data_IF_309852524849
#
_entry.id   IF_309852524849
#
_cell.length_a   1.000
_cell.length_b   1.000
_cell.length_c   1.000
_cell.angle_alpha   90.00
_cell.angle_beta   90.00
_cell.angle_gamma   90.00
#
_symmetry.space_group_name_H-M   'P 1'
#
loop_
_entity.id
_entity.type
_entity.pdbx_description
1 polymer ?
#
# COMPACT_ATOMS: atom_id res chain seq x y z
N UNK A 1 7.89 19.07 -3.79
CA UNK A 1 8.85 17.99 -4.57
C UNK A 1 9.04 16.44 -4.42
N UNK A 2 9.97 16.26 -3.20
CA UNK A 2 10.08 14.89 -3.45
C UNK A 2 8.72 13.47 -3.63
N UNK A 3 8.35 14.03 -2.65
CA UNK A 3 6.46 13.47 -2.51
C UNK A 3 6.03 13.33 -4.03
N UNK A 4 5.82 14.18 -4.78
CA UNK A 4 5.49 14.25 -5.90
C UNK A 4 6.08 13.60 -7.18
N UNK A 5 7.38 13.59 -7.13
CA UNK A 5 8.58 12.86 -7.68
C UNK A 5 8.51 11.44 -7.68
N UNK A 6 8.60 10.89 -6.03
CA UNK A 6 8.46 8.84 -5.92
C UNK A 6 6.93 9.00 -5.91
N UNK A 7 5.95 9.42 -6.12
CA UNK A 7 4.77 9.15 -6.68
C UNK A 7 4.09 9.06 -7.92
N UNK A 8 5.52 9.73 -8.57
CA UNK A 8 5.34 9.47 -10.36
C UNK A 8 6.23 8.22 -10.47
N UNK A 9 7.22 7.63 -9.92
CA UNK A 9 7.85 6.67 -9.61
C UNK A 9 7.33 5.37 -9.51
N UNK A 10 6.61 5.18 -8.01
CA UNK A 10 5.77 4.29 -7.98
C UNK A 10 4.34 4.38 -8.77
N UNK A 11 3.91 5.37 -9.44
CA UNK A 11 2.54 4.92 -9.96
C UNK A 11 3.04 4.24 -11.54
N UNK A 12 4.26 4.76 -12.24
CA UNK A 12 5.46 4.01 -13.37
C UNK A 12 5.14 2.49 -12.87
N UNK A 13 5.88 2.00 -11.22
CA UNK A 13 6.35 1.07 -11.16
C UNK A 13 5.09 -0.50 -10.83
N UNK A 14 4.15 0.62 -10.19
CA UNK A 14 2.56 -0.32 -9.78
C UNK A 14 2.01 -1.20 -10.95
N UNK A 15 1.76 -1.10 -12.04
CA UNK A 15 1.55 -2.35 -12.97
C UNK A 15 2.69 -3.41 -12.96
N UNK A 16 3.77 -3.25 -12.91
CA UNK A 16 4.83 -4.80 -12.32
C UNK A 16 4.65 -5.39 -10.88
N UNK A 17 4.03 -4.43 -10.03
CA UNK A 17 4.14 -4.85 -8.90
C UNK A 17 2.50 -5.52 -8.71
N UNK A 18 1.56 -4.63 -9.17
CA UNK A 18 0.13 -5.38 -9.04
C UNK A 18 -0.45 -5.14 -10.39
N UNK A 19 -0.11 -6.45 -10.84
CA UNK A 19 -0.60 -6.96 -12.16
C UNK A 19 -2.25 -6.38 -12.53
N UNK A 20 -3.36 -6.43 -11.88
CA UNK A 20 -4.53 -6.03 -11.78
C UNK A 20 -5.00 -5.15 -10.01
N UNK A 21 -5.26 -4.06 -10.05
CA UNK A 21 -5.96 -3.22 -9.03
C UNK A 21 -7.54 -3.39 -9.42
N UNK A 22 -8.28 -3.72 -8.24
CA UNK A 22 -9.51 -3.87 -8.67
C UNK A 22 -10.27 -2.87 -7.40
N UNK A 23 -11.19 -2.04 -7.96
CA UNK A 23 -11.81 -1.03 -6.63
C UNK A 23 -13.31 -0.94 -7.08
N UNK A 24 -14.09 -1.14 -6.24
CA UNK A 24 -15.22 -1.46 -5.91
C UNK A 24 -15.95 -0.01 -6.36
N UNK A 25 -15.34 1.17 -5.52
CA UNK A 25 -16.07 2.72 -5.60
C UNK A 25 -14.55 3.43 -6.02
N UNK A 26 -14.12 3.79 -7.54
CA UNK A 26 -13.11 4.19 -8.08
C UNK A 26 -13.47 5.48 -7.63
N UNK A 27 -14.51 5.99 -7.80
CA UNK A 27 -14.46 7.71 -7.47
C UNK A 27 -14.19 8.28 -6.58
N UNK A 28 -13.81 7.30 -5.23
CA UNK A 28 -13.38 7.33 -3.78
C UNK A 28 -12.24 8.22 -4.12
N UNK A 29 -10.79 7.42 -5.10
CA UNK A 29 -10.22 7.89 -5.20
C UNK A 29 -9.42 9.86 -5.54
N UNK A 30 -10.88 9.95 -5.70
CA UNK A 30 -10.59 11.64 -6.44
C UNK A 30 -11.48 12.66 -5.35
N UNK A 31 -11.95 11.82 -4.15
CA UNK A 31 -12.12 12.54 -3.20
C UNK A 31 -11.14 13.33 -2.36
N UNK A 32 -12.07 14.68 -1.96
CA UNK A 32 -11.26 16.14 -1.65
C UNK A 32 -11.43 15.63 -0.19
N UNK A 33 -10.14 15.94 0.74
CA UNK A 33 -10.03 16.07 2.20
C UNK A 33 -11.61 16.91 2.79
N UNK A 34 -11.84 17.33 3.99
CA UNK A 34 -10.80 16.17 5.22
C UNK A 34 -11.76 14.64 5.02
N UNK A 35 -10.45 14.13 4.76
CA UNK A 35 -10.76 12.68 4.65
C UNK A 35 -9.97 11.69 5.14
N UNK A 36 -10.28 10.49 6.58
CA UNK A 36 -9.93 9.68 6.72
C UNK A 36 -9.99 8.42 6.46
N UNK A 37 -8.93 7.27 5.41
CA UNK A 37 -8.73 6.51 5.38
C UNK A 37 -8.45 5.44 6.32
N UNK A 38 -9.48 4.38 6.69
CA UNK A 38 -9.42 3.63 7.96
C UNK A 38 -9.79 2.46 7.02
N UNK A 39 -7.98 1.88 7.28
CA UNK A 39 -7.49 0.74 6.41
C UNK A 39 -7.30 -0.72 7.58
N UNK A 40 -7.33 -1.73 6.69
CA UNK A 40 -7.03 -3.00 7.55
C UNK A 40 -5.43 -3.07 6.74
N UNK A 41 -4.55 -3.47 7.65
CA UNK A 41 -3.54 -3.44 6.99
C UNK A 41 -2.29 -5.37 6.86
N UNK A 42 -2.80 -6.00 5.56
CA UNK A 42 -2.29 -7.03 5.32
C UNK A 42 -1.12 -7.26 5.06
N UNK A 43 -0.68 -6.04 4.21
CA UNK A 43 1.04 -5.77 4.14
C UNK A 43 1.43 -4.79 5.00
N UNK A 44 2.99 -4.59 5.00
CA UNK A 44 3.57 -3.59 5.19
C UNK A 44 3.46 -2.05 4.24
N UNK A 45 4.84 -1.25 3.93
CA UNK A 45 4.98 0.24 4.01
C UNK A 45 3.72 0.00 2.34
N UNK A 46 4.14 -1.16 1.81
CA UNK A 46 3.39 -1.08 0.49
C UNK A 46 2.01 -0.92 0.38
N UNK A 47 1.58 -1.00 1.45
CA UNK A 47 -0.36 -0.90 1.63
C UNK A 47 -0.65 0.95 1.30
N UNK A 48 0.31 1.61 2.38
CA UNK A 48 0.69 3.03 2.23
C UNK A 48 1.27 3.83 0.85
N UNK A 49 2.03 2.98 -0.03
CA UNK A 49 2.34 3.44 -1.41
C UNK A 49 1.38 3.08 -2.60
N UNK A 50 0.59 2.29 -2.50
CA UNK A 50 -0.38 1.81 -3.31
C UNK A 50 -2.08 2.96 -2.51
N UNK A 51 -2.05 3.22 -1.75
CA UNK A 51 -3.12 4.32 -1.56
C UNK A 51 -2.48 5.21 -1.82
N UNK A 52 -1.53 5.88 -1.66
CA UNK A 52 -0.71 7.14 -1.72
C UNK A 52 -1.05 7.31 -3.29
N UNK A 53 -0.48 6.04 -4.32
CA UNK A 53 -0.23 6.52 -5.45
C UNK A 53 -1.23 6.58 -6.49
N UNK A 54 -2.36 5.55 -5.66
CA UNK A 54 -3.77 5.72 -6.22
C UNK A 54 -4.78 6.94 -6.29
N UNK A 55 -4.98 7.48 -5.02
CA UNK A 55 -5.63 8.83 -5.16
C UNK A 55 -5.09 10.36 -5.71
N UNK A 56 -5.67 10.96 -6.36
CA UNK A 56 -5.18 12.33 -6.56
C UNK A 56 -4.76 13.20 -5.82
N UNK A 57 -5.26 13.38 -4.73
CA UNK A 57 -5.11 14.03 -3.58
C UNK A 57 -3.65 13.55 -2.60
N UNK A 58 -3.00 14.65 -2.14
CA UNK A 58 -2.15 13.85 -0.93
C UNK A 58 -2.41 13.41 -0.25
N UNK A 59 -1.91 11.95 0.01
CA UNK A 59 -2.32 11.29 1.11
C UNK A 59 -1.45 11.18 2.22
N UNK A 60 -1.30 11.74 3.39
CA UNK A 60 -0.69 11.53 4.49
C UNK A 60 -0.98 10.29 5.30
N UNK A 61 0.34 9.70 5.73
CA UNK A 61 0.35 8.00 6.37
C UNK A 61 0.60 8.18 8.06
N UNK A 62 -0.22 7.33 8.59
CA UNK A 62 0.94 7.29 9.87
C UNK A 62 1.62 5.90 10.23
N UNK A 63 2.94 6.03 10.57
CA UNK A 63 3.88 4.48 10.46
C UNK A 63 4.33 4.94 12.25
N UNK A 64 4.57 3.27 12.38
CA UNK A 64 5.24 2.82 13.72
C UNK A 64 6.15 4.04 13.77
N UNK A 65 6.38 4.31 15.28
CA UNK A 65 7.35 4.97 16.36
C UNK A 65 8.62 4.61 15.58
N UNK A 66 9.28 3.25 16.14
CA UNK A 66 10.53 2.34 15.42
C UNK A 66 10.95 2.85 14.22
N UNK A 67 10.37 3.27 13.05
CA UNK A 67 10.60 3.56 11.87
C UNK A 67 11.44 5.20 11.52
N UNK A 68 10.80 6.12 13.07
CA UNK A 68 11.28 7.11 13.12
C UNK A 68 12.72 7.32 14.07
N UNK A 69 13.46 6.22 14.67
CA UNK A 69 14.80 5.98 14.94
C UNK A 69 16.20 5.93 14.40
N UNK A 70 15.60 6.10 13.51
CA UNK A 70 16.82 5.96 11.76
C UNK A 70 17.20 7.21 11.19
N UNK A 71 18.45 7.51 10.98
CA UNK A 71 18.49 9.13 10.87
C UNK A 71 17.59 9.36 9.67
N UNK A 72 17.05 8.61 8.37
CA UNK A 72 16.22 9.02 7.60
C UNK A 72 14.86 9.72 8.20
N UNK A 73 14.97 9.97 9.09
CA UNK A 73 13.42 10.55 9.74
C UNK A 73 12.71 11.60 9.03
N UNK A 74 13.91 12.76 8.68
CA UNK A 74 13.35 13.85 7.59
C UNK A 74 12.87 13.42 6.06
N UNK A 75 13.27 12.23 5.60
CA UNK A 75 12.91 11.87 4.31
C UNK A 75 11.32 11.50 4.72
N UNK A 76 11.03 10.71 5.30
CA UNK A 76 9.93 10.20 6.27
C UNK A 76 8.48 11.77 6.43
N UNK A 77 9.13 12.70 7.31
CA UNK A 77 8.49 13.47 6.76
C UNK A 77 8.41 14.38 5.43
N UNK A 78 8.73 14.14 4.74
CA UNK A 78 8.77 14.75 3.36
C UNK A 78 8.02 13.93 2.15
N UNK A 79 8.33 12.42 2.98
CA UNK A 79 7.01 11.64 2.38
C UNK A 79 5.44 11.89 2.90
N UNK A 80 5.00 12.83 3.82
CA UNK A 80 4.25 12.99 4.21
C UNK A 80 3.45 11.44 5.27
N UNK A 81 5.00 11.43 5.87
CA UNK A 81 4.74 10.25 6.85
C UNK A 81 4.67 10.86 8.13
N UNK A 82 4.08 10.29 9.25
CA UNK A 82 3.48 10.70 10.90
C UNK A 82 3.86 9.51 11.93
N UNK A 83 4.50 9.84 12.63
CA UNK A 83 5.19 8.85 13.64
C UNK A 83 3.57 8.54 14.30
N UNK A 84 3.55 6.99 14.63
CA UNK A 84 2.22 6.44 15.95
C UNK A 84 3.07 5.47 16.62
N UNK A 85 2.75 5.80 17.55
CA UNK A 85 3.84 4.97 19.26
C UNK A 85 2.32 4.22 19.37
N UNK A 86 3.14 2.56 19.76
CA UNK A 86 2.46 1.69 20.35
C UNK A 86 3.24 1.48 22.01
N UNK A 87 1.57 1.50 22.71
CA UNK A 87 2.29 0.40 23.93
C UNK A 87 3.67 -0.33 24.28
N UNK A 88 3.84 -1.04 23.12
CA UNK A 88 4.87 -1.89 23.44
C UNK A 88 5.92 -1.28 22.94
N UNK A 89 6.20 -0.35 22.58
CA UNK A 89 7.39 1.08 22.08
C UNK A 89 7.60 1.32 23.05
N UNK A 90 7.15 1.27 24.28
CA UNK A 90 7.70 2.38 25.26
C UNK A 90 6.21 3.29 25.69
N UNK A 91 5.50 2.98 26.99
CA UNK A 91 4.89 3.69 27.59
C UNK A 91 4.77 4.79 27.61
N UNK A 92 6.26 5.63 27.65
CA UNK A 92 6.47 7.21 27.86
C UNK A 92 6.57 7.67 26.58
N UNK A 93 6.72 7.27 25.50
CA UNK A 93 6.28 7.76 24.11
C UNK A 93 4.75 7.75 23.97
N UNK A 94 3.58 7.26 24.65
CA UNK A 94 2.35 7.55 23.96
C UNK A 94 2.48 9.24 24.15
N UNK A 95 3.01 9.87 25.10
CA UNK A 95 2.83 11.17 24.97
C UNK A 95 3.09 11.72 23.53
N UNK A 96 3.84 11.37 22.92
CA UNK A 96 3.88 12.01 21.85
C UNK A 96 2.82 11.60 20.69
N UNK A 97 2.45 10.84 20.85
CA UNK A 97 1.00 10.32 19.74
C UNK A 97 0.10 11.83 20.25
N UNK A 98 -0.18 12.16 20.88
CA UNK A 98 -0.92 13.35 20.95
C UNK A 98 -0.25 14.71 20.33
N UNK A 99 1.10 15.05 20.04
CA UNK A 99 1.12 15.37 19.35
C UNK A 99 1.22 15.42 17.31
N UNK A 100 1.33 14.28 17.25
CA UNK A 100 1.09 13.37 15.83
C UNK A 100 -0.66 13.85 16.11
N UNK A 101 -1.19 13.37 16.82
CA UNK A 101 -2.71 13.59 16.66
C UNK A 101 -3.48 15.57 16.38
N UNK A 102 -2.39 16.34 16.78
CA UNK A 102 -3.24 17.77 16.83
C UNK A 102 -1.87 17.35 15.10
N UNK A 103 -0.96 17.18 14.48
CA UNK A 103 -0.55 17.45 13.56
C UNK A 103 -1.44 16.66 12.45
N UNK A 104 -2.39 15.96 12.82
CA UNK A 104 -3.30 15.14 12.05
C UNK A 104 -4.81 16.01 11.76
N UNK A 105 -5.58 16.79 13.27
CA UNK A 105 -5.87 17.71 13.44
C UNK A 105 -5.47 19.03 12.76
N UNK A 106 -4.49 19.14 12.73
CA UNK A 106 -4.05 20.75 11.05
C UNK A 106 -4.24 19.96 9.86
N UNK A 107 -3.83 18.94 9.41
CA UNK A 107 -3.56 18.65 7.95
C UNK A 107 -5.64 17.99 7.58
N UNK A 108 -6.09 17.85 8.59
CA UNK A 108 -7.49 17.93 8.44
C UNK A 108 -8.46 19.37 8.50
N UNK A 109 -8.21 20.12 9.41
CA UNK A 109 -8.48 21.45 8.86
C UNK A 109 -8.19 21.96 7.54
N UNK A 110 -7.27 21.47 6.93
CA UNK A 110 -6.28 22.54 5.47
C UNK A 110 -7.06 21.00 4.53
N UNK A 111 -7.97 20.30 4.58
CA UNK A 111 -8.37 19.96 3.65
C UNK A 111 -7.49 18.31 3.26
N UNK A 112 -6.94 18.15 4.82
CA UNK A 112 -6.23 17.30 3.83
C UNK A 112 -7.00 15.58 3.70
N UNK A 113 -6.09 14.34 3.83
CA UNK A 113 -6.60 12.81 3.21
C UNK A 113 -5.57 12.53 4.36
N UNK A 114 -6.01 11.73 4.96
CA UNK A 114 -4.96 10.89 6.01
C UNK A 114 -5.56 9.12 5.77
N UNK A 115 -4.33 8.48 6.05
CA UNK A 115 -4.58 6.97 5.85
C UNK A 115 -4.13 6.63 7.44
N UNK A 116 -5.03 6.06 7.93
CA UNK A 116 -4.62 5.26 9.51
C UNK A 116 -4.69 3.55 8.96
N UNK A 117 -4.00 3.05 9.49
CA UNK A 117 -4.04 1.19 9.70
C UNK A 117 -4.76 0.60 11.07
N UNK A 118 -5.72 0.32 11.05
CA UNK A 118 -6.84 0.56 12.38
C UNK A 118 -6.25 -0.49 13.39
N UNK A 119 -6.18 -1.66 12.49
CA UNK A 119 -5.35 -3.28 13.32
C UNK A 119 -3.90 -2.45 14.01
N UNK A 120 -3.59 -1.57 13.57
CA UNK A 120 -2.10 -0.84 14.40
C UNK A 120 -1.17 -2.38 14.47
N UNK A 121 -1.29 -3.36 13.73
CA UNK A 121 0.37 -4.53 13.21
C UNK A 121 -0.33 -4.55 11.85
N UNK A 122 1.11 -5.10 11.32
CA UNK A 122 0.70 -5.48 9.91
C UNK A 122 1.13 -6.71 10.06
N UNK A 123 0.23 -7.99 9.46
CA UNK A 123 0.81 -9.62 9.53
C UNK A 123 -0.07 -9.69 8.14
N UNK A 124 0.70 -10.75 7.22
CA UNK A 124 0.52 -11.53 6.10
C UNK A 124 -0.66 -12.25 6.22
N UNK A 125 -2.13 -11.82 5.75
CA UNK A 125 -3.32 -12.99 6.13
C UNK A 125 -4.61 -12.67 5.27
N UNK A 126 -5.55 -13.08 4.79
CA UNK A 126 -6.90 -11.97 4.52
C UNK A 126 -7.73 -12.37 5.71
N UNK A 127 -7.73 -11.53 6.87
CA UNK A 127 -8.60 -11.83 7.89
C UNK A 127 -8.47 -10.24 8.54
N UNK A 128 -9.75 -9.86 9.11
CA UNK A 128 -9.68 -8.57 9.85
C UNK A 128 -9.28 -9.00 11.10
N UNK A 129 -8.66 -7.98 11.81
CA UNK A 129 -8.62 -8.34 13.13
C UNK A 129 -8.63 -6.96 13.96
N UNK A 130 -8.98 -7.28 15.40
CA UNK A 130 -9.58 -6.28 16.41
C UNK A 130 -8.55 -4.98 16.16
N UNK A 131 -9.67 -4.03 15.83
CA UNK A 131 -9.17 -2.60 15.63
C UNK A 131 -8.57 -1.77 17.04
N UNK A 132 -7.66 -1.03 17.02
CA UNK A 132 -6.84 -0.18 18.36
C UNK A 132 -7.97 0.98 18.31
N UNK A 133 -7.72 1.82 19.25
CA UNK A 133 -8.97 2.73 19.64
C UNK A 133 -8.27 3.95 18.84
N UNK A 134 -7.02 4.04 18.27
CA UNK A 134 -6.12 5.12 17.61
C UNK A 134 -7.22 6.01 16.44
N UNK A 135 -7.55 5.16 15.68
CA UNK A 135 -8.42 5.89 14.49
C UNK A 135 -10.10 6.57 15.31
N UNK A 136 -10.66 5.77 15.78
CA UNK A 136 -11.68 6.93 16.95
C UNK A 136 -11.52 7.62 18.00
N UNK A 137 -10.39 7.60 18.37
CA UNK A 137 -9.70 8.98 18.72
C UNK A 137 -9.51 10.18 17.84
N UNK A 138 -8.57 10.13 16.89
CA UNK A 138 -8.47 11.03 15.81
C UNK A 138 -10.10 11.42 14.98
N UNK A 139 -10.57 10.14 14.98
CA UNK A 139 -12.10 10.86 14.34
C UNK A 139 -12.51 11.87 15.09
N UNK A 140 -13.15 11.18 16.42
CA UNK A 140 -13.74 12.07 17.33
C UNK A 140 -13.16 13.07 17.86
N UNK A 141 -12.14 13.43 17.97
CA UNK A 141 -11.48 14.58 18.22
C UNK A 141 -11.43 15.31 16.99
N UNK A 142 -11.81 15.21 15.72
CA UNK A 142 -12.08 16.22 14.31
C UNK A 142 -13.24 16.78 14.64
N UNK A 143 -14.47 15.73 15.01
CA UNK A 143 -15.55 15.89 15.18
C UNK A 143 -16.46 16.77 15.98
N UNK A 144 -15.67 16.61 17.12
CA UNK A 144 -15.79 17.61 18.45
C UNK A 144 -14.76 19.26 18.07
N UNK A 145 -13.49 19.38 17.19
CA UNK A 145 -13.41 20.44 16.52
C UNK A 145 -13.98 20.74 15.60
N UNK A 146 -15.50 20.36 15.18
CA UNK A 146 -16.28 21.03 14.29
C UNK A 146 -15.92 20.46 12.54
N UNK A 147 -14.30 19.78 12.76
CA UNK A 147 -14.12 19.38 11.43
C UNK A 147 -15.04 18.52 10.53
N UNK A 148 -15.75 18.95 9.75
CA UNK A 148 -16.39 17.96 8.51
C UNK A 148 -15.80 16.55 8.08
N UNK A 149 -15.16 16.16 8.99
CA UNK A 149 -14.38 14.57 8.70
C UNK A 149 -15.37 13.87 8.04
N UNK A 150 -14.99 13.10 7.04
CA UNK A 150 -15.68 11.65 6.39
C UNK A 150 -14.32 10.74 6.50
N UNK A 151 -14.66 9.07 7.48
CA UNK A 151 -14.20 8.20 7.62
C UNK A 151 -14.92 7.46 6.74
N UNK A 152 -13.68 7.00 6.22
CA UNK A 152 -13.96 5.93 4.76
C UNK A 152 -13.08 4.26 5.00
N UNK A 153 -13.95 3.95 5.58
CA UNK A 153 -13.75 2.09 5.97
C UNK A 153 -13.09 1.62 4.53
N UNK A 154 -11.50 1.05 3.94
CA UNK A 154 -10.85 0.27 3.11
C UNK A 154 -10.36 -0.80 3.35
N UNK A 155 -10.70 -1.58 3.05
CA UNK A 155 -10.35 -3.22 2.61
C UNK A 155 -9.33 -3.09 1.32
N UNK A 156 -7.78 -3.78 2.20
CA UNK A 156 -7.16 -4.01 1.47
C UNK A 156 -7.04 -5.52 0.96
N UNK A 157 -6.83 -6.30 -0.08
CA UNK A 157 -6.77 -8.02 -0.40
C UNK A 157 -6.07 -8.14 -1.41
N UNK A 158 -4.66 -8.75 -1.06
CA UNK A 158 -3.51 -9.01 -2.25
C UNK A 158 -4.23 -10.58 -2.48
N UNK A 159 -3.63 -11.44 -3.54
CA UNK A 159 -3.43 -12.55 -3.98
C UNK A 159 -2.55 -12.99 -3.60
N UNK A 160 -1.53 -12.53 -3.04
CA UNK A 160 -0.07 -13.11 -2.31
C UNK A 160 0.45 -11.94 -1.60
N UNK A 161 1.07 -12.33 -0.93
CA UNK A 161 2.12 -11.66 0.29
C UNK A 161 3.42 -11.94 -0.11
N UNK A 162 4.44 -12.32 -1.46
CA UNK A 162 5.42 -12.93 -1.62
C UNK A 162 5.89 -12.63 -3.13
N UNK A 163 4.70 -12.20 -3.66
CA UNK A 163 4.98 -12.49 -5.69
C UNK A 163 4.88 -10.85 -5.71
N UNK A 164 5.86 -10.42 -6.57
CA UNK A 164 5.29 -9.45 -8.11
C UNK A 164 4.16 -9.79 -9.19
N UNK A 165 3.85 -9.05 -9.54
CA UNK A 165 2.85 -9.37 -10.38
C UNK A 165 1.45 -9.83 -9.93
N UNK A 166 0.60 -9.25 -8.50
CA UNK A 166 -0.26 -9.76 -7.80
C UNK A 166 -1.59 -8.92 -8.11
N UNK A 167 -2.44 -9.88 -7.88
CA UNK A 167 -3.93 -9.07 -7.84
C UNK A 167 -4.08 -8.33 -6.54
N UNK A 168 -4.60 -7.18 -6.30
CA UNK A 168 -4.99 -6.27 -5.47
C UNK A 168 -6.76 -5.66 -5.86
N UNK A 169 -7.27 -6.29 -4.35
CA UNK A 169 -8.78 -5.84 -4.46
C UNK A 169 -8.83 -4.53 -3.36
N UNK A 170 -9.35 -3.68 -3.50
CA UNK A 170 -9.63 -2.34 -3.07
C UNK A 170 -11.40 -1.84 -2.53
N UNK A 171 -11.46 -2.28 -1.47
CA UNK A 171 -12.94 -2.28 -1.49
C UNK A 171 -13.39 -1.10 -0.26
N UNK A 172 -14.04 -0.54 -0.76
CA UNK A 172 -14.52 0.85 0.10
C UNK A 172 -15.81 0.49 0.87
N UNK A 173 -15.85 1.05 1.96
CA UNK A 173 -17.25 0.62 2.70
C UNK A 173 -17.99 1.52 2.30
N UNK A 174 -19.17 1.81 3.49
CA UNK A 174 -19.73 2.99 3.59
C UNK A 174 -19.25 4.34 4.13
N UNK A 175 -19.30 5.61 3.66
CA UNK A 175 -18.30 6.53 4.93
C UNK A 175 -19.07 6.70 5.92
N UNK A 176 -18.15 6.76 6.96
CA UNK A 176 -18.78 7.29 8.22
C UNK A 176 -18.69 8.94 8.64
N UNK A 177 -19.66 9.73 9.32
CA UNK A 177 -19.66 10.74 9.31
C UNK A 177 -19.78 11.02 11.15
N UNK A 178 -20.04 12.55 11.24
CA UNK A 178 -20.37 12.87 12.52
C UNK A 178 -21.78 12.31 13.05
N UNK A 179 -23.02 12.45 12.15
CA UNK A 179 -24.20 11.99 12.54
C UNK A 179 -24.61 10.48 12.90
N UNK A 180 -23.60 10.15 12.61
CA UNK A 180 -23.74 8.60 12.33
C UNK A 180 -23.69 8.09 13.97
N UNK A 181 -22.96 8.90 15.18
CA UNK A 181 -22.46 8.47 16.19
C UNK A 181 -23.21 9.73 17.32
N UNK A 182 -23.19 8.81 18.66
CA UNK A 182 -24.02 9.75 19.46
C UNK A 182 -23.08 10.13 20.27
N UNK A 183 -22.89 11.58 20.67
CA UNK A 183 -21.98 12.08 21.17
C UNK A 183 -22.36 12.58 22.86
N UNK A 184 -23.54 11.69 23.28
CA UNK A 184 -24.14 12.27 24.50
C UNK A 184 -23.89 10.76 25.69
N UNK A 185 -23.04 10.01 25.07
CA UNK A 185 -22.28 9.01 25.80
C UNK A 185 -20.79 8.99 26.32
N UNK A 186 -20.93 8.38 27.39
CA UNK A 186 -19.38 8.69 28.05
C UNK A 186 -18.11 8.33 26.66
N UNK A 187 -16.92 8.80 26.70
CA UNK A 187 -15.90 8.52 25.84
C UNK A 187 -15.78 7.23 25.59
N UNK A 188 -15.55 6.49 26.33
CA UNK A 188 -15.03 4.79 26.39
C UNK A 188 -16.03 4.76 25.77
N UNK A 189 -17.63 4.44 25.30
CA UNK A 189 -18.49 4.15 24.49
C UNK A 189 -18.34 4.66 23.74
N UNK A 190 -18.01 5.92 23.07
CA UNK A 190 -18.12 6.37 22.06
C UNK A 190 -17.19 6.20 21.27
N UNK A 191 -15.91 5.86 21.73
CA UNK A 191 -14.95 4.60 21.13
C UNK A 191 -15.39 3.09 20.50
N UNK A 192 -16.15 2.71 21.36
CA UNK A 192 -16.50 1.17 21.23
C UNK A 192 -17.45 1.19 20.22
N UNK A 193 -18.52 2.09 20.02
CA UNK A 193 -19.49 2.65 19.02
C UNK A 193 -18.89 2.83 17.70
N UNK A 194 -17.91 3.61 17.56
CA UNK A 194 -16.94 3.98 16.67
C UNK A 194 -16.49 2.90 16.22
N UNK A 195 -15.92 1.75 16.89
CA UNK A 195 -14.66 0.80 16.03
C UNK A 195 -16.04 -0.29 16.36
N UNK A 196 -17.00 -0.53 16.62
CA UNK A 196 -17.93 -1.47 16.12
C UNK A 196 -18.36 -1.38 14.64
N UNK A 197 -18.86 -0.07 14.65
CA UNK A 197 -19.36 0.50 12.94
C UNK A 197 -18.34 0.25 12.17
N UNK A 198 -17.08 1.02 12.36
CA UNK A 198 -15.79 0.85 11.40
C UNK A 198 -15.90 -0.84 11.66
N UNK A 199 -15.45 -2.08 11.92
CA UNK A 199 -15.41 -3.36 12.18
C UNK A 199 -16.35 -3.88 11.11
N UNK A 200 -17.78 -3.73 11.00
CA UNK A 200 -18.70 -4.19 10.57
C UNK A 200 -18.27 -3.10 9.05
N UNK A 201 -18.44 -2.19 8.54
CA UNK A 201 -18.11 -2.10 7.19
C UNK A 201 -16.68 -2.65 7.11
N UNK A 202 -15.42 -2.48 7.96
CA UNK A 202 -14.33 -3.62 7.26
C UNK A 202 -14.24 -5.09 6.76
N UNK A 203 -15.13 -5.23 7.79
CA UNK A 203 -15.80 -6.89 7.49
C UNK A 203 -16.32 -7.11 6.66
N UNK A 204 -17.19 -6.19 5.73
CA UNK A 204 -17.77 -6.60 3.81
C UNK A 204 -17.05 -6.04 3.34
N UNK A 205 -15.37 -5.29 3.47
CA UNK A 205 -14.50 -5.02 2.65
C UNK A 205 -13.33 -6.14 2.91
N UNK A 206 -13.38 -6.85 3.96
CA UNK A 206 -12.01 -7.49 3.71
C UNK A 206 -12.19 -8.95 3.88
N UNK A 207 -11.10 -9.89 2.68
CA UNK A 207 -11.77 -11.37 2.32
C UNK A 207 -11.44 -12.29 3.99
N UNK A 208 -12.06 -13.17 3.86
CA UNK A 208 -11.52 -13.77 5.04
C UNK A 208 -11.53 -15.07 4.63
N UNK A 209 -10.17 -15.62 4.39
CA UNK A 209 -9.47 -16.52 3.67
C UNK A 209 -8.44 -17.37 4.53
N UNK A 210 -8.44 -18.54 4.73
CA UNK A 210 -7.72 -19.34 5.50
C UNK A 210 -6.15 -19.14 4.71
N UNK A 211 -4.75 -19.26 5.91
CA UNK A 211 -3.98 -18.97 4.54
C UNK A 211 -3.39 -20.79 4.18
N UNK A 212 -4.27 -21.67 4.50
CA UNK A 212 -3.79 -23.13 4.02
C UNK A 212 -5.09 -23.33 2.75
N UNK A 213 -6.17 -22.81 2.63
CA UNK A 213 -7.20 -22.72 1.93
C UNK A 213 -6.59 -21.87 0.57
N UNK A 214 -6.14 -22.28 -0.39
CA UNK A 214 -5.69 -22.42 -1.60
C UNK A 214 -6.65 -22.41 -2.67
N UNK A 215 -7.66 -23.51 -2.49
CA UNK A 215 -9.20 -23.28 -3.21
C UNK A 215 -10.17 -22.15 -3.16
N UNK A 216 -10.24 -21.26 -2.04
CA UNK A 216 -10.95 -19.98 -1.85
C UNK A 216 -9.97 -18.84 -2.25
N UNK A 217 -8.30 -18.98 -1.70
CA UNK A 217 -7.77 -18.15 -2.32
C UNK A 217 -7.65 -17.94 -3.99
N UNK A 218 -7.70 -19.44 -4.77
CA UNK A 218 -7.95 -18.90 -6.22
C UNK A 218 -9.59 -18.37 -7.06
N UNK A 219 -10.60 -19.10 -5.92
CA UNK A 219 -11.86 -18.62 -6.68
C UNK A 219 -11.73 -16.95 -6.48
N UNK A 220 -11.55 -16.86 -5.32
CA UNK A 220 -11.84 -14.85 -4.80
C UNK A 220 -10.71 -14.13 -5.57
N UNK A 221 -9.28 -14.47 -5.82
CA UNK A 221 -7.93 -13.35 -6.18
C UNK A 221 -7.09 -14.21 -7.15
N UNK A 222 -7.89 -15.03 -7.89
CA UNK A 222 -6.67 -15.06 -9.20
C UNK A 222 -7.68 -14.53 -10.47
N UNK A 223 -6.92 -14.27 -11.56
CA UNK A 223 -7.77 -13.94 -12.38
C UNK A 223 -6.74 -14.29 -13.93
N UNK A 224 -7.12 -14.99 -14.43
CA UNK A 224 -6.88 -15.69 -15.67
C UNK A 224 -6.49 -14.75 -16.72
N UNK A 225 -5.32 -14.45 -17.61
CA UNK A 225 -5.13 -13.81 -18.61
C UNK A 225 -6.13 -14.40 -19.63
N UNK A 226 -6.67 -14.38 -20.72
CA UNK A 226 -7.05 -14.84 -21.74
C UNK A 226 -6.27 -15.41 -22.94
N UNK A 227 -7.00 -16.63 -24.02
CA UNK A 227 -5.56 -17.21 -24.07
C UNK A 227 -4.66 -16.36 -25.14
N UNK A 228 -6.38 -15.32 -26.09
CA UNK A 228 -5.22 -14.30 -26.82
C UNK A 228 -4.14 -13.57 -26.09
N UNK A 229 -4.23 -13.09 -24.86
CA UNK A 229 -3.67 -12.23 -24.21
C UNK A 229 -1.83 -13.44 -23.84
N UNK A 230 -2.24 -14.48 -23.63
CA UNK A 230 -1.18 -15.38 -23.99
C UNK A 230 -0.34 -15.41 -24.34
N UNK A 231 -1.06 -15.74 -25.84
CA UNK A 231 -0.40 -16.04 -26.84
C UNK A 231 0.23 -14.66 -27.31
N UNK A 232 0.13 -13.44 -27.60
CA UNK A 232 0.81 -12.40 -27.81
C UNK A 232 1.54 -12.20 -27.23
N UNK A 233 2.08 -12.28 -25.42
CA UNK A 233 2.36 -11.50 -24.75
C UNK A 233 3.78 -12.76 -24.82
N UNK A 234 3.70 -14.18 -25.17
CA UNK A 234 4.32 -15.44 -24.81
C UNK A 234 6.32 -14.89 -25.15
N UNK A 235 6.38 -13.94 -26.19
CA UNK A 235 7.89 -13.64 -26.18
C UNK A 235 8.09 -12.65 -25.89
N UNK A 236 7.18 -11.80 -25.54
CA UNK A 236 8.43 -10.62 -24.94
C UNK A 236 8.12 -10.99 -23.26
N UNK A 237 7.71 -11.97 -22.90
CA UNK A 237 7.28 -12.27 -21.47
C UNK A 237 8.99 -12.77 -21.86
N UNK A 238 8.90 -14.30 -21.99
CA UNK A 238 10.32 -14.83 -22.04
C UNK A 238 11.31 -13.97 -22.24
N UNK A 239 11.32 -13.39 -23.29
CA UNK A 239 12.76 -11.75 -23.10
C UNK A 239 12.67 -11.25 -21.71
N UNK A 240 11.31 -10.84 -21.36
CA UNK A 240 11.38 -10.37 -20.05
C UNK A 240 11.98 -10.98 -19.20
N UNK A 241 11.42 -12.37 -18.67
CA UNK A 241 12.13 -12.97 -17.76
C UNK A 241 13.30 -12.96 -17.75
N UNK A 242 14.25 -13.30 -19.11
CA UNK A 242 15.95 -13.94 -18.97
C UNK A 242 16.17 -12.30 -18.70
N UNK A 243 16.24 -11.19 -19.11
CA UNK A 243 16.72 -10.04 -19.22
C UNK A 243 16.74 -9.59 -17.98
N UNK A 244 15.61 -9.78 -17.14
CA UNK A 244 15.04 -8.78 -15.88
C UNK A 244 16.31 -10.16 -14.53
N UNK A 245 16.19 -10.78 -14.74
CA UNK A 245 16.39 -12.01 -14.00
C UNK A 245 17.68 -12.06 -13.51
N UNK A 246 19.20 -11.01 -14.13
CA UNK A 246 20.43 -11.07 -13.40
C UNK A 246 20.15 -9.59 -12.18
N UNK A 247 18.95 -8.97 -12.16
CA UNK A 247 18.61 -7.84 -11.24
C UNK A 247 17.86 -8.48 -10.44
N UNK A 248 17.07 -9.31 -10.71
CA UNK A 248 15.80 -9.71 -9.50
C UNK A 248 16.63 -10.75 -8.76
N UNK A 249 17.24 -11.55 -9.51
CA UNK A 249 17.85 -13.11 -8.40
C UNK A 249 18.20 -12.33 -7.25
N UNK A 250 19.47 -11.71 -7.26
CA UNK A 250 20.35 -11.49 -6.23
C UNK A 250 19.47 -10.51 -5.15
N UNK A 251 19.01 -9.76 -5.42
CA UNK A 251 17.75 -8.74 -4.99
C UNK A 251 16.93 -9.91 -4.27
N UNK A 252 16.55 -10.77 -4.69
CA UNK A 252 15.05 -11.70 -4.27
C UNK A 252 16.08 -12.77 -3.35
N UNK A 253 17.74 -13.21 -3.59
CA UNK A 253 18.27 -14.18 -2.40
C UNK A 253 18.52 -13.09 -1.27
N UNK A 254 18.98 -12.23 -1.19
CA UNK A 254 19.29 -11.30 -0.26
C UNK A 254 18.03 -10.58 0.51
N UNK A 255 16.65 -10.51 0.00
CA UNK A 255 15.51 -10.41 1.26
C UNK A 255 14.89 -10.95 1.55
N UNK A 256 15.39 -12.43 1.20
CA UNK A 256 14.59 -13.82 1.72
C UNK A 256 15.87 -14.23 2.54
N UNK A 257 16.65 -13.94 2.73
CA UNK A 257 17.87 -14.19 3.69
C UNK A 257 17.36 -13.55 4.81
N UNK A 258 16.66 -12.57 4.72
CA UNK A 258 16.41 -11.18 5.72
C UNK A 258 15.23 -10.99 6.46
N UNK A 259 14.18 -11.48 5.83
CA UNK A 259 12.83 -11.36 5.82
C UNK A 259 11.66 -12.35 5.17
N UNK A 260 11.94 -13.78 5.40
CA UNK A 260 11.46 -14.55 4.63
C UNK A 260 10.59 -14.74 6.01
N UNK A 261 10.95 -14.58 7.57
CA UNK A 261 10.20 -15.07 8.61
C UNK A 261 9.67 -13.74 9.16
N UNK A 262 9.38 -12.58 8.43
CA UNK A 262 8.82 -11.73 8.63
C UNK A 262 7.42 -10.70 7.78
N UNK A 263 6.65 -10.16 7.76
CA UNK A 263 5.80 -9.69 7.05
C UNK A 263 6.22 -8.68 6.43
N UNK A 264 7.46 -8.12 6.48
CA UNK A 264 8.04 -7.39 5.39
C UNK A 264 8.66 -7.21 4.14
N UNK A 265 8.96 -8.32 3.85
CA UNK A 265 9.39 -8.88 2.83
C UNK A 265 8.88 -8.45 1.68
N UNK A 266 7.44 -8.00 1.27
CA UNK A 266 7.02 -7.91 0.21
C UNK A 266 7.02 -6.31 -0.22
N UNK A 267 7.05 -5.43 0.98
CA UNK A 267 7.27 -3.89 0.81
C UNK A 267 9.08 -3.67 0.72
N UNK A 268 9.56 -4.20 1.19
CA UNK A 268 10.86 -4.33 1.17
C UNK A 268 11.62 -4.80 -0.22
N UNK A 269 11.16 -5.81 -0.99
CA UNK A 269 11.06 -5.83 -2.09
C UNK A 269 10.85 -5.19 -2.71
N UNK A 270 9.82 -4.55 -2.68
CA UNK A 270 9.03 -3.64 -3.91
C UNK A 270 9.81 -2.28 -3.54
N UNK A 271 10.17 -1.64 -2.42
CA UNK A 271 11.66 -0.26 -2.22
C UNK A 271 12.51 -0.84 -2.88
N UNK A 272 13.15 -2.20 -3.30
CA UNK A 272 14.65 -2.03 -3.73
C UNK A 272 14.12 -2.58 -4.85
N UNK A 273 13.40 -2.92 -5.51
CA UNK A 273 13.20 -2.76 -7.06
C UNK A 273 12.57 -2.10 -8.04
N UNK A 274 11.83 -0.66 -6.93
CA UNK A 274 11.11 0.39 -6.95
C UNK A 274 12.88 1.35 -7.44
N UNK A 275 13.64 1.39 -6.47
CA UNK A 275 15.02 2.27 -6.83
C UNK A 275 16.36 1.58 -7.54
N UNK A 276 16.22 0.49 -7.72
CA UNK A 276 17.39 -0.28 -8.49
C UNK A 276 16.72 -0.78 -10.05
N UNK A 277 15.69 -0.26 -10.31
CA UNK A 277 15.03 -1.01 -11.58
C UNK A 277 15.47 0.32 -12.15
N UNK A 278 14.98 1.64 -12.22
CA UNK A 278 15.40 2.36 -12.96
C UNK A 278 17.03 2.72 -13.35
N UNK A 279 18.04 2.28 -12.04
CA UNK A 279 19.43 2.47 -12.13
C UNK A 279 19.87 1.30 -13.37
N UNK A 280 18.98 -0.19 -13.47
CA UNK A 280 19.32 -1.13 -14.13
C UNK A 280 19.01 -0.57 -15.65
N UNK A 281 17.78 0.15 -15.87
CA UNK A 281 17.65 -0.19 -16.98
C UNK A 281 18.94 1.12 -18.33
N UNK A 282 19.34 2.22 -17.13
CA UNK A 282 20.13 3.34 -17.52
C UNK A 282 21.41 2.32 -17.76
N UNK A 283 22.02 1.67 -16.95
CA UNK A 283 23.13 0.66 -17.37
C UNK A 283 23.50 -0.51 -18.64
N UNK A 284 21.67 -0.98 -19.05
CA UNK A 284 21.89 -1.48 -19.81
C UNK A 284 21.61 -0.77 -21.14
N UNK A 285 21.22 -0.01 -21.33
CA UNK A 285 21.30 1.26 -22.28
C UNK A 285 22.22 1.96 -22.88
N UNK A 286 23.74 2.07 -21.18
CA UNK A 286 24.45 2.60 -21.70
C UNK A 286 25.72 1.21 -22.24
N UNK A 287 25.49 -0.20 -21.74
CA UNK A 287 26.31 -1.27 -22.71
C UNK A 287 25.97 -1.60 -23.74
N UNK A 288 24.65 -1.14 -24.14
CA UNK A 288 24.01 -1.76 -25.76
C UNK A 288 24.51 -0.28 -26.19
N UNK A 289 24.65 0.88 -26.10
CA UNK A 289 25.22 2.30 -26.83
C UNK A 289 26.69 1.91 -26.88
N UNK A 290 27.26 1.61 -25.76
CA UNK A 290 29.00 1.17 -25.90
C UNK A 290 29.17 0.37 -27.29
N UNK A 291 28.40 -0.76 -27.29
CA UNK A 291 28.72 -2.10 -28.05
C UNK A 291 28.43 -1.66 -29.85
N UNK A 292 27.17 -0.95 -29.88
CA UNK A 292 26.65 -0.37 -31.00
C UNK A 292 26.50 1.07 -31.62
N UNK A 293 27.41 1.74 -30.48
CA UNK A 293 27.56 3.34 -31.33
C UNK A 293 25.88 3.96 -31.66
N UNK A 294 25.28 3.48 -31.51
CA UNK A 294 23.55 3.88 -31.87
C UNK A 294 22.59 4.37 -30.72
N UNK A 295 22.09 5.77 -31.26
CA UNK A 295 21.36 5.99 -30.47
C UNK A 295 19.95 5.43 -30.60
N UNK A 296 19.56 4.49 -31.49
CA UNK A 296 17.87 4.04 -31.37
C UNK A 296 18.05 2.93 -29.40
N UNK A 297 19.14 2.66 -28.97
CA UNK A 297 19.43 2.19 -27.76
C UNK A 297 18.23 2.86 -26.46
N UNK A 298 18.00 4.16 -26.96
CA UNK A 298 17.13 5.02 -25.94
C UNK A 298 15.81 4.06 -25.83
N UNK A 299 15.53 3.51 -27.06
CA UNK A 299 13.90 2.82 -27.24
C UNK A 299 13.61 2.01 -25.93
N UNK A 300 14.78 1.48 -25.27
CA UNK A 300 14.96 0.40 -24.64
C UNK A 300 14.19 0.90 -23.19
N UNK A 301 14.04 1.96 -22.70
CA UNK A 301 13.55 2.92 -22.19
C UNK A 301 11.65 2.76 -22.12
N UNK A 302 11.61 2.24 -23.32
CA UNK A 302 9.99 1.20 -23.39
C UNK A 302 10.02 -0.07 -23.35
N UNK A 303 11.09 -0.17 -24.16
CA UNK A 303 10.98 -1.86 -24.50
C UNK A 303 11.02 -3.22 -23.17
N UNK A 304 12.10 -2.18 -22.61
CA UNK A 304 12.47 -3.44 -21.47
C UNK A 304 11.09 -3.01 -20.22
N UNK A 305 10.67 -1.89 -19.64
CA UNK A 305 9.25 -2.22 -19.04
C UNK A 305 8.25 -2.97 -19.74
N UNK A 306 8.18 -2.73 -21.08
CA UNK A 306 6.93 -3.28 -21.97
C UNK A 306 7.25 -4.94 -21.69
N UNK A 307 8.30 -5.66 -22.03
CA UNK A 307 8.55 -6.90 -21.86
C UNK A 307 8.82 -7.51 -19.71
N UNK A 308 9.26 -6.66 -18.90
CA UNK A 308 9.12 -7.24 -17.60
C UNK A 308 7.38 -7.03 -17.36
N UNK A 309 6.66 -6.04 -17.80
CA UNK A 309 5.43 -6.02 -17.84
C UNK A 309 4.74 -7.47 -18.24
N UNK A 310 4.76 -7.43 -19.72
CA UNK A 310 4.22 -8.56 -19.93
C UNK A 310 4.51 -9.92 -19.79
N UNK A 311 5.73 -10.27 -19.07
CA UNK A 311 5.95 -11.54 -18.15
C UNK A 311 5.43 -11.38 -16.82
N UNK A 312 5.07 -10.35 -16.53
CA UNK A 312 3.60 -10.26 -15.05
C UNK A 312 2.80 -10.45 -15.31
N UNK A 313 1.82 -10.12 -16.77
CA UNK A 313 0.90 -10.52 -17.21
C UNK A 313 0.37 -11.98 -17.36
N UNK A 314 1.44 -13.01 -17.41
CA UNK A 314 1.45 -13.86 -17.76
C UNK A 314 1.43 -15.35 -16.39
N UNK A 315 2.24 -14.08 -15.43
CA UNK A 315 3.02 -15.58 -14.13
C UNK A 315 1.78 -15.76 -13.37
N UNK A 316 1.52 -16.66 -12.90
CA UNK A 316 0.89 -16.86 -11.57
C UNK A 316 0.22 -15.81 -10.60
N UNK A 317 -0.25 -15.77 -9.57
CA UNK A 317 -0.40 -14.01 -9.19
C UNK A 317 -0.45 -15.09 -7.84
N UNK A 318 -0.43 -16.46 -7.24
CA UNK A 318 -0.94 -17.07 -5.97
C UNK A 318 -0.04 -17.41 -5.66
N UNK A 319 0.61 -17.37 -4.12
CA UNK A 319 1.64 -18.29 -4.11
C UNK A 319 1.50 -20.06 -4.02
N UNK A 320 2.42 -20.46 -4.14
CA UNK A 320 2.81 -21.78 -4.56
C UNK A 320 2.12 -22.53 -3.07
#
# INVERSE_FOLDING_TARGET
MLYSILKRIARLALPIFCRKIIINKPEVLKIKGPVLLACNHPNSFLDSIIIDTLFEETVWSLARGDAFKNPFIKILAALKILPVYRPSEGVENLSENYKTFDACIEILKNNGVITIFSEGKCINEWHLRSLKKGTARLAIKAWEENIPLTVIPVGLNYSSFTRFGKNMFINFGEPMQKEDMNFNVTDGLRHQEFNNLLQRELEHSVFEIQKKDKQTQKEQLEIKPSSAKNILLILPAAIGYLIHLPLYLPIKKYIWKRTHDNDHYDSIMAGIMMLSYPIYLLLLITISWLITSCWWVIGMLLVLPFTAWSYIQLKPQIDK
#
